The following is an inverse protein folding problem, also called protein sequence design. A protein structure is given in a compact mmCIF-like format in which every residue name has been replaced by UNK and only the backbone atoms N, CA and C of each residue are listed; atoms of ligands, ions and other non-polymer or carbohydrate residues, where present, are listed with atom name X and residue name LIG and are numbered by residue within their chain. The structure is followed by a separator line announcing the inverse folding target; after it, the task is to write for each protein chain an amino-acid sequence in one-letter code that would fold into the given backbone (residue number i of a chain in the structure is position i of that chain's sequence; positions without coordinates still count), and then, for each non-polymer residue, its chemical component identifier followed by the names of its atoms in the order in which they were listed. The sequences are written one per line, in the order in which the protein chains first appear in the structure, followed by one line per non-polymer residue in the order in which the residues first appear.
data_IF_190382514512
#
_entry.id   IF_190382514512
#
_cell.length_a   1.000
_cell.length_b   1.000
_cell.length_c   1.000
_cell.angle_alpha   90.00
_cell.angle_beta   90.00
_cell.angle_gamma   90.00
#
_symmetry.space_group_name_H-M   'P 1'
#
loop_
_entity.id
_entity.type
_entity.pdbx_description
1 polymer ?
#
# COMPACT_ATOMS: atom_id res chain seq x y z
N UNK A 1 -11.46 12.84 8.75
CA UNK A 1 -10.49 13.44 7.47
C UNK A 1 -9.29 12.63 7.36
N UNK A 2 -8.55 12.09 8.57
CA UNK A 2 -7.64 11.08 8.40
C UNK A 2 -7.75 9.64 7.20
N UNK A 3 -8.71 9.14 7.91
CA UNK A 3 -9.31 7.74 7.66
C UNK A 3 -9.39 7.68 5.83
N UNK A 4 -9.77 8.92 5.13
CA UNK A 4 -10.44 9.36 4.24
C UNK A 4 -9.36 8.81 2.93
N UNK A 5 -8.38 9.28 3.83
CA UNK A 5 -6.98 9.27 2.80
C UNK A 5 -6.36 8.09 2.27
N UNK A 6 -6.72 6.90 3.13
CA UNK A 6 -6.28 5.21 2.68
C UNK A 6 -6.60 4.77 1.34
N UNK A 7 -7.65 5.59 0.80
CA UNK A 7 -8.91 5.26 -0.04
C UNK A 7 -7.87 5.57 -1.51
N UNK A 8 -7.21 6.30 -1.76
CA UNK A 8 -7.43 7.79 -2.73
C UNK A 8 -6.25 7.03 -4.02
N UNK A 9 -5.38 5.75 -3.51
CA UNK A 9 -4.33 5.23 -4.22
C UNK A 9 -4.28 3.68 -4.82
N UNK A 10 -5.79 3.02 -5.15
CA UNK A 10 -5.61 1.69 -5.29
C UNK A 10 -6.25 1.88 -6.69
N UNK A 11 -6.23 2.76 -7.61
CA UNK A 11 -6.89 2.45 -8.89
C UNK A 11 -6.41 3.40 -10.06
N UNK A 12 -4.97 4.22 -9.56
CA UNK A 12 -4.65 5.15 -10.65
C UNK A 12 -3.71 3.82 -11.42
N UNK A 13 -3.10 3.15 -10.73
CA UNK A 13 -2.41 1.39 -10.92
C UNK A 13 -3.07 0.83 -11.49
N UNK A 14 -4.24 0.76 -12.17
CA UNK A 14 -4.81 -0.51 -13.08
C UNK A 14 -4.30 -0.29 -14.56
N UNK A 15 -4.06 0.54 -14.83
CA UNK A 15 -3.39 0.62 -16.49
C UNK A 15 -2.17 0.36 -16.22
N UNK A 16 -1.37 -0.01 -15.98
CA UNK A 16 0.21 0.02 -15.88
C UNK A 16 0.54 -1.40 -15.75
N UNK A 17 -0.28 -2.47 -14.97
CA UNK A 17 0.87 -3.96 -14.99
C UNK A 17 0.30 -5.02 -15.64
N UNK A 18 0.62 -5.28 -16.83
CA UNK A 18 0.60 -6.46 -17.47
C UNK A 18 2.06 -7.27 -17.32
N UNK A 19 1.96 -8.31 -16.74
CA UNK A 19 3.05 -9.39 -17.42
C UNK A 19 4.37 -9.54 -16.10
N UNK A 20 4.10 -10.96 -15.38
CA UNK A 20 5.35 -11.21 -15.10
C UNK A 20 5.48 -12.41 -13.64
N UNK A 21 5.16 -13.94 -14.14
CA UNK A 21 5.40 -14.85 -13.09
C UNK A 21 6.77 -14.64 -12.19
N UNK A 22 7.27 -14.69 -10.99
CA UNK A 22 7.63 -15.70 -10.31
C UNK A 22 7.18 -15.60 -8.71
N UNK A 23 7.19 -15.79 -7.85
CA UNK A 23 6.95 -15.84 -6.58
C UNK A 23 8.39 -16.01 -5.67
N UNK A 24 9.13 -15.02 -5.83
CA UNK A 24 10.20 -14.93 -4.81
C UNK A 24 9.40 -13.56 -3.69
N UNK A 25 10.31 -13.84 -2.99
CA UNK A 25 9.84 -12.75 -1.08
C UNK A 25 9.61 -11.51 -2.00
N UNK A 26 9.07 -10.33 -2.01
CA UNK A 26 9.11 -9.28 -2.25
C UNK A 26 10.59 -8.96 -2.67
N UNK A 27 10.77 -7.70 -3.74
CA UNK A 27 11.86 -7.44 -3.67
C UNK A 27 12.28 -6.42 -2.79
N UNK A 28 11.40 -5.93 -2.23
CA UNK A 28 12.02 -4.98 -1.42
C UNK A 28 12.01 -5.29 0.31
N UNK A 29 11.35 -6.67 0.49
CA UNK A 29 11.71 -6.83 1.88
C UNK A 29 12.59 -7.35 2.66
N UNK A 30 13.18 -5.77 3.48
CA UNK A 30 14.62 -5.87 4.76
C UNK A 30 14.24 -7.17 5.68
N UNK A 31 15.59 -7.93 5.68
CA UNK A 31 15.48 -9.13 6.13
C UNK A 31 15.94 -8.92 7.81
N UNK A 32 15.51 -9.56 8.36
CA UNK A 32 16.15 -9.40 9.49
C UNK A 32 17.86 -9.60 9.63
N UNK A 33 18.57 -9.41 11.02
CA UNK A 33 19.75 -9.56 11.02
C UNK A 33 20.71 -11.05 10.86
N UNK A 34 19.42 -12.20 11.04
CA UNK A 34 20.33 -13.22 11.00
C UNK A 34 19.69 -13.76 8.73
N UNK A 35 18.83 -12.77 8.05
CA UNK A 35 19.17 -12.95 7.03
C UNK A 35 18.03 -13.91 6.42
N UNK A 36 16.71 -14.50 7.15
CA UNK A 36 16.27 -15.54 7.03
C UNK A 36 14.41 -15.14 6.77
N UNK A 37 14.00 -13.74 7.30
CA UNK A 37 12.83 -13.49 7.88
C UNK A 37 12.44 -12.35 7.02
N UNK A 38 11.68 -12.08 5.82
CA UNK A 38 11.33 -10.67 5.24
C UNK A 38 10.10 -10.19 5.71
N UNK A 39 9.57 -9.08 6.61
CA UNK A 39 8.82 -8.26 6.76
C UNK A 39 8.23 -7.45 5.20
N UNK A 40 7.03 -7.99 5.17
CA UNK A 40 6.04 -6.85 3.80
C UNK A 40 5.30 -6.43 4.60
N UNK A 41 4.55 -5.35 3.96
CA UNK A 41 2.89 -4.57 4.57
C UNK A 41 2.72 -4.24 2.82
N UNK A 42 1.47 -4.68 3.28
CA UNK A 42 0.50 -5.01 2.27
C UNK A 42 -0.87 -4.64 2.67
N UNK A 43 -1.61 -3.34 2.30
CA UNK A 43 -2.81 -2.88 2.46
C UNK A 43 -3.50 -3.33 3.52
N UNK A 44 -2.61 -2.87 5.13
CA UNK A 44 -3.16 -2.82 6.52
C UNK A 44 -2.88 -4.17 7.14
N UNK A 45 -2.31 -4.77 6.30
CA UNK A 45 -2.02 -6.23 6.74
C UNK A 45 -0.16 -6.37 6.79
N UNK A 46 0.75 -6.95 7.69
CA UNK A 46 1.66 -7.84 7.58
C UNK A 46 2.21 -8.72 7.06
N UNK A 47 3.09 -9.44 6.56
CA UNK A 47 3.37 -10.49 6.31
C UNK A 47 5.03 -10.67 6.39
N UNK A 48 4.98 -12.22 7.00
CA UNK A 48 6.65 -12.16 7.91
C UNK A 48 6.89 -13.59 6.76
N UNK A 49 7.75 -13.68 5.90
CA UNK A 49 8.28 -14.50 5.58
C UNK A 49 9.40 -15.25 5.54
N UNK A 50 9.46 -16.79 5.22
CA UNK A 50 10.92 -17.67 5.09
C UNK A 50 10.62 -18.65 4.28
N UNK A 51 11.76 -18.57 3.00
CA UNK A 51 11.95 -19.84 2.00
C UNK A 51 12.79 -20.96 2.47
N UNK A 52 11.64 -21.94 2.40
CA UNK A 52 11.99 -23.49 3.40
C UNK A 52 12.90 -23.86 2.34
N UNK A 53 13.55 -24.94 2.77
CA UNK A 53 14.97 -25.90 1.75
C UNK A 53 13.95 -26.33 0.61
N UNK A 54 14.31 -26.65 -0.60
CA UNK A 54 13.19 -27.25 -1.49
C UNK A 54 12.50 -26.06 -2.26
N UNK A 55 12.13 -24.56 -2.15
CA UNK A 55 11.45 -23.52 -2.43
C UNK A 55 10.23 -23.30 -2.13
N UNK A 56 9.56 -24.20 -0.57
CA UNK A 56 8.52 -23.87 -0.35
C UNK A 56 8.77 -22.79 0.39
N UNK A 57 7.73 -21.77 0.46
CA UNK A 57 7.61 -20.43 1.44
C UNK A 57 6.60 -20.82 2.65
N UNK A 58 6.97 -20.37 4.36
CA UNK A 58 5.95 -20.54 5.28
C UNK A 58 5.88 -18.71 5.94
N UNK A 59 4.67 -18.46 5.48
CA UNK A 59 4.85 -17.15 5.80
C UNK A 59 3.91 -17.22 6.97
N UNK A 60 3.85 -15.93 8.04
CA UNK A 60 2.98 -15.23 8.93
C UNK A 60 2.24 -14.23 8.76
N UNK A 61 0.85 -14.06 8.12
CA UNK A 61 0.22 -12.68 7.90
C UNK A 61 -0.29 -12.36 9.49
N UNK A 62 -0.27 -11.02 9.63
CA UNK A 62 -1.30 -10.47 10.78
C UNK A 62 -1.80 -9.56 10.04
N UNK A 63 -2.93 -9.27 10.40
CA UNK A 63 -3.76 -7.67 10.64
C UNK A 63 -4.24 -7.36 12.14
N UNK A 64 -4.11 -5.71 12.55
CA UNK A 64 -4.54 -5.86 14.01
C UNK A 64 -4.03 -6.57 15.04
N UNK A 65 -3.13 -7.04 15.06
CA UNK A 65 -2.39 -7.83 15.74
C UNK A 65 -2.41 -9.47 16.08
N UNK A 66 -3.63 -10.08 15.27
CA UNK A 66 -4.18 -11.18 14.89
C UNK A 66 -3.10 -11.55 14.23
N UNK A 67 -2.49 -12.83 14.22
CA UNK A 67 -1.63 -13.39 13.43
C UNK A 67 -2.33 -15.11 12.60
N UNK A 68 -2.46 -15.04 11.19
CA UNK A 68 -2.46 -16.65 11.17
C UNK A 68 -1.19 -17.10 9.98
N UNK A 69 -1.53 -18.20 9.35
CA UNK A 69 0.14 -18.87 8.91
C UNK A 69 -0.66 -19.74 7.42
N UNK A 70 0.50 -19.34 6.47
CA UNK A 70 0.66 -20.39 5.15
C UNK A 70 1.72 -20.67 5.07
N UNK A 71 1.79 -22.01 4.33
CA UNK A 71 2.38 -22.50 3.48
C UNK A 71 2.21 -22.63 1.95
N UNK A 72 3.03 -22.19 1.25
CA UNK A 72 3.63 -22.23 0.04
C UNK A 72 4.12 -23.38 -0.75
N UNK A 73 3.73 -24.49 -1.23
CA UNK A 73 4.54 -24.96 -2.33
C UNK A 73 4.81 -25.30 -3.77
N UNK A 74 5.86 -26.03 -4.23
CA UNK A 74 6.21 -25.94 -5.43
C UNK A 74 5.56 -27.12 -6.10
N UNK A 75 5.61 -28.10 -5.07
CA UNK A 75 3.88 -29.37 -5.62
C UNK A 75 3.35 -28.98 -4.60
N UNK A 76 2.19 -30.14 -5.23
CA UNK A 76 0.98 -30.26 -4.70
C UNK A 76 0.79 -30.54 -3.30
N UNK A 77 0.33 -30.12 -1.86
CA UNK A 77 0.14 -30.66 -1.17
C UNK A 77 -0.73 -31.32 -0.69
N UNK A 78 -0.63 -32.76 0.41
CA UNK A 78 -1.61 -33.34 0.85
C UNK A 78 -2.96 -32.81 1.35
N UNK A 79 -3.89 -33.02 0.80
CA UNK A 79 -5.07 -31.98 1.54
C UNK A 79 -5.46 -33.24 2.74
N UNK A 80 -6.14 -32.99 3.97
CA UNK A 80 -7.03 -33.12 4.91
C UNK A 80 -7.76 -32.42 5.56
N UNK A 81 -8.36 -32.80 6.18
CA UNK A 81 -9.32 -32.26 6.92
C UNK A 81 -9.42 -31.77 8.31
N UNK A 82 -8.36 -32.17 8.61
CA UNK A 82 -7.81 -31.89 9.94
C UNK A 82 -5.93 -31.21 10.04
N UNK A 83 -5.98 -29.92 10.59
CA UNK A 83 -4.41 -29.28 10.58
C UNK A 83 -3.66 -29.68 11.56
N UNK A 84 -2.61 -29.84 11.95
CA UNK A 84 -2.19 -29.54 13.37
C UNK A 84 -0.98 -28.28 13.48
N UNK A 85 -0.36 -27.54 13.68
CA UNK A 85 0.87 -27.06 14.09
C UNK A 85 1.66 -27.55 15.15
N UNK A 86 2.35 -27.77 15.22
CA UNK A 86 3.38 -28.89 16.12
C UNK A 86 4.46 -28.47 16.35
N UNK A 87 4.83 -27.84 17.77
CA UNK A 87 6.60 -27.46 18.63
C UNK A 87 6.62 -28.63 19.26
N UNK A 88 7.85 -28.22 19.78
CA UNK A 88 8.39 -29.49 20.90
C UNK A 88 7.56 -29.54 22.14
N UNK A 89 6.86 -27.67 22.06
CA UNK A 89 6.16 -27.99 23.61
C UNK A 89 4.44 -27.80 23.66
N UNK A 90 4.33 -28.16 22.31
CA UNK A 90 2.63 -27.74 22.11
C UNK A 90 2.31 -28.03 20.78
N UNK A 91 1.02 -28.08 20.52
CA UNK A 91 0.59 -28.52 19.43
C UNK A 91 -0.72 -27.80 18.97
N UNK A 92 -0.88 -27.19 17.91
CA UNK A 92 -2.43 -26.25 17.52
C UNK A 92 -3.15 -27.31 16.67
N UNK A 93 -4.18 -27.78 16.95
CA UNK A 93 -5.36 -28.32 15.66
C UNK A 93 -6.46 -26.82 14.71
N UNK A 94 -6.15 -26.93 13.52
CA UNK A 94 -6.59 -26.20 12.89
C UNK A 94 -7.29 -26.52 11.75
N UNK A 95 -7.99 -25.50 11.26
CA UNK A 95 -9.03 -26.08 9.91
C UNK A 95 -8.30 -25.69 8.95
N UNK A 96 -7.61 -26.43 7.90
CA UNK A 96 -6.75 -26.32 6.70
C UNK A 96 -7.83 -26.05 5.46
N UNK A 97 -7.10 -25.31 5.27
CA UNK A 97 -7.76 -24.47 3.66
C UNK A 97 -6.36 -24.43 2.54
N UNK A 98 -7.36 -24.87 1.12
CA UNK A 98 -6.25 -25.15 -0.04
C UNK A 98 -6.16 -24.14 -0.82
N UNK A 99 -5.48 -23.90 -2.05
CA UNK A 99 -5.52 -23.08 -3.16
C UNK A 99 -6.31 -23.98 -3.85
N UNK A 100 -6.76 -23.98 -5.24
CA UNK A 100 -7.58 -24.75 -6.19
C UNK A 100 -6.42 -26.06 -6.59
N UNK A 101 -5.27 -25.68 -6.97
CA UNK A 101 -3.86 -26.33 -6.90
C UNK A 101 -3.05 -27.21 -6.10
N UNK A 102 -3.56 -26.96 -4.54
CA UNK A 102 -3.17 -27.82 -3.68
C UNK A 102 -1.63 -27.53 -3.40
N UNK A 103 -1.30 -26.30 -4.21
CA UNK A 103 0.28 -25.76 -3.97
C UNK A 103 0.24 -24.89 -2.59
N UNK A 104 -0.94 -24.62 -2.30
CA UNK A 104 -1.03 -23.34 -1.20
C UNK A 104 -1.89 -24.30 -0.14
N UNK A 105 -1.93 -24.01 1.25
CA UNK A 105 -2.38 -24.03 2.69
C UNK A 105 -2.35 -22.86 3.52
N UNK A 106 -3.83 -22.44 3.70
CA UNK A 106 -3.91 -21.47 4.89
C UNK A 106 -4.35 -21.83 6.10
N UNK A 107 -3.93 -21.24 7.12
CA UNK A 107 -5.40 -21.58 8.31
C UNK A 107 -6.08 -20.26 8.13
N UNK A 108 -7.33 -20.70 8.37
CA UNK A 108 -8.46 -19.38 8.18
C UNK A 108 -8.57 -18.97 8.93
N UNK A 109 -8.19 -19.21 10.50
CA UNK A 109 -8.07 -18.65 11.78
C UNK A 109 -7.13 -17.80 11.96
N UNK A 110 -7.17 -17.43 13.73
CA UNK A 110 -6.21 -17.03 13.93
C UNK A 110 -5.32 -18.12 15.19
N UNK A 111 -4.14 -17.86 15.09
CA UNK A 111 -2.98 -18.07 16.57
C UNK A 111 -3.36 -17.27 17.78
N UNK A 112 -3.94 -18.34 18.68
CA UNK A 112 -4.41 -18.23 20.04
C UNK A 112 -3.11 -17.78 20.72
N UNK A 113 -3.50 -16.85 21.69
CA UNK A 113 -2.42 -16.23 22.54
C UNK A 113 -1.09 -17.73 23.25
N UNK A 114 -1.58 -18.65 23.40
CA UNK A 114 -0.92 -19.77 23.52
C UNK A 114 0.13 -20.38 22.37
N UNK A 115 -0.67 -20.50 21.29
CA UNK A 115 -0.15 -21.25 20.26
C UNK A 115 0.94 -19.96 19.68
N UNK A 116 0.87 -18.70 20.07
CA UNK A 116 1.64 -17.50 19.92
C UNK A 116 2.71 -17.50 20.64
N UNK A 117 2.57 -18.09 22.29
CA UNK A 117 3.79 -17.94 22.75
C UNK A 117 4.34 -19.13 22.63
N UNK A 118 3.81 -20.44 22.93
CA UNK A 118 4.69 -21.52 21.73
C UNK A 118 5.36 -21.61 20.96
N UNK A 119 5.26 -20.86 19.95
CA UNK A 119 5.63 -20.57 18.56
C UNK A 119 7.01 -19.35 19.19
N UNK A 120 6.81 -18.62 19.92
CA UNK A 120 7.76 -17.78 20.31
C UNK A 120 8.87 -18.66 20.68
N UNK A 121 8.85 -19.53 21.14
CA UNK A 121 9.86 -20.62 21.69
C UNK A 121 10.38 -21.40 21.08
N UNK A 122 9.55 -22.23 20.43
CA UNK A 122 10.12 -23.58 19.30
C UNK A 122 11.57 -23.26 18.76
N UNK A 123 11.94 -24.47 18.29
CA UNK A 123 13.39 -24.51 17.81
C UNK A 123 12.82 -25.06 16.82
N UNK A 124 11.84 -26.25 16.33
CA UNK A 124 11.07 -26.59 15.54
C UNK A 124 9.53 -26.87 15.18
N UNK A 125 9.39 -26.76 13.96
CA UNK A 125 7.95 -26.18 13.87
C UNK A 125 7.22 -27.33 12.71
N UNK A 126 6.48 -28.33 13.14
CA UNK A 126 5.18 -29.43 12.01
C UNK A 126 4.60 -28.64 11.69
N UNK A 127 4.06 -29.06 10.70
CA UNK A 127 2.74 -29.27 10.28
C UNK A 127 2.46 -30.58 9.08
N UNK A 128 1.29 -30.96 9.94
CA UNK A 128 0.47 -32.02 9.67
C UNK A 128 -0.78 -32.05 9.04
N UNK A 129 -1.24 -32.47 7.88
CA UNK A 129 -2.29 -32.59 7.45
C UNK A 129 -3.09 -34.13 7.96
N UNK A 130 -4.31 -34.56 8.42
CA UNK A 130 -4.62 -35.74 8.98
C UNK A 130 -3.60 -36.54 9.65
N UNK A 131 -2.69 -36.41 10.07
CA UNK A 131 -1.63 -36.71 10.90
C UNK A 131 -0.62 -36.82 9.97
N UNK A 132 -0.33 -36.62 8.54
CA UNK A 132 0.53 -36.57 8.20
C UNK A 132 1.55 -35.24 7.41
N UNK A 133 2.61 -35.37 7.91
CA UNK A 133 3.99 -34.50 7.89
C UNK A 133 3.55 -33.49 6.63
N UNK A 134 3.27 -32.41 6.23
CA UNK A 134 3.50 -31.95 4.94
C UNK A 134 4.48 -30.41 5.06
N UNK A 135 4.87 -30.26 6.34
CA UNK A 135 6.15 -29.37 6.31
C UNK A 135 6.69 -29.94 7.67
N UNK A 136 8.11 -29.45 7.50
CA UNK A 136 8.88 -29.68 8.94
C UNK A 136 9.64 -28.40 8.49
N UNK A 137 10.55 -27.23 9.46
CA UNK A 137 10.90 -26.28 9.65
C UNK A 137 11.86 -25.99 10.77
N UNK A 138 12.84 -25.27 10.74
CA UNK A 138 13.85 -25.42 11.96
C UNK A 138 14.00 -23.83 12.06
N UNK A 139 13.91 -23.50 13.18
CA UNK A 139 13.62 -21.91 13.54
C UNK A 139 14.60 -21.67 14.32
N UNK A 140 15.50 -22.34 14.98
CA UNK A 140 16.82 -22.31 15.53
C UNK A 140 17.73 -21.29 14.90
N UNK A 141 18.41 -20.39 15.40
CA UNK A 141 19.22 -19.49 14.27
C UNK A 141 18.50 -18.39 13.67
N UNK A 142 17.04 -18.37 13.47
CA UNK A 142 16.47 -17.95 12.31
C UNK A 142 16.17 -16.47 12.46
N UNK A 143 16.01 -16.47 13.86
CA UNK A 143 15.26 -14.82 14.17
C UNK A 143 13.94 -15.10 14.47
N UNK A 144 13.28 -16.64 14.16
CA UNK A 144 11.70 -16.28 14.00
C UNK A 144 10.85 -15.57 15.17
N UNK A 145 11.29 -15.72 16.28
CA UNK A 145 10.77 -14.73 17.43
C UNK A 145 10.48 -13.57 17.45
N UNK A 146 11.49 -12.88 16.69
CA UNK A 146 11.62 -11.45 16.41
C UNK A 146 10.69 -11.06 14.38
N UNK A 147 10.40 -12.36 14.24
CA UNK A 147 9.43 -11.97 13.13
C UNK A 147 8.54 -12.49 13.20
N UNK A 148 7.83 -13.16 14.45
CA UNK A 148 6.87 -13.38 15.01
C UNK A 148 6.60 -12.29 15.72
N UNK A 149 7.35 -11.02 16.47
CA UNK A 149 7.24 -10.35 17.40
C UNK A 149 6.56 -9.26 16.16
N UNK A 150 7.64 -8.88 15.53
CA UNK A 150 7.99 -7.88 14.24
C UNK A 150 6.45 -7.64 13.07
N UNK A 151 5.68 -8.74 12.93
CA UNK A 151 4.99 -8.99 12.10
C UNK A 151 3.40 -8.84 13.06
N UNK A 152 3.72 -8.89 14.07
CA UNK A 152 2.22 -8.38 15.04
C UNK A 152 2.54 -6.90 15.45
N UNK A 153 3.80 -6.56 15.53
CA UNK A 153 3.98 -4.96 15.73
C UNK A 153 3.54 -4.03 14.73
N UNK A 154 4.20 -4.86 13.26
CA UNK A 154 3.90 -4.23 12.21
C UNK A 154 2.85 -4.19 11.96
N UNK A 155 1.52 -5.48 12.04
CA UNK A 155 0.33 -4.83 12.18
C UNK A 155 -0.46 -3.88 12.83
N UNK A 156 -0.19 -3.42 13.74
CA UNK A 156 -0.64 -2.30 14.61
C UNK A 156 -0.06 -0.96 14.55
N UNK A 157 0.77 -0.72 13.23
CA UNK A 157 1.21 0.00 12.40
C UNK A 157 2.28 0.85 13.20
N UNK A 158 3.11 -0.23 14.40
CA UNK A 158 4.66 0.12 14.45
C UNK A 158 5.77 -0.12 13.48
N UNK A 159 6.94 0.66 13.96
CA UNK A 159 7.99 0.66 13.44
C UNK A 159 8.57 -0.27 13.83
N UNK A 160 9.68 -0.80 12.49
CA UNK A 160 10.83 -1.58 13.27
C UNK A 160 11.79 -1.64 12.54
N UNK A 161 12.66 -3.12 12.12
CA UNK A 161 13.85 -3.22 11.16
C UNK A 161 13.21 -3.49 9.93
N UNK A 162 11.88 -3.61 9.49
CA UNK A 162 10.95 -3.72 8.11
C UNK A 162 10.88 -2.28 7.75
N UNK A 163 11.13 -1.22 8.93
CA UNK A 163 10.47 -0.13 8.15
C UNK A 163 8.94 0.50 9.33
N UNK A 164 8.41 0.98 8.51
CA UNK A 164 7.04 1.64 8.51
C UNK A 164 5.57 0.35 8.93
N UNK A 165 4.99 -0.11 10.29
CA UNK A 165 4.15 -0.46 10.38
C UNK A 165 2.88 -0.30 9.29
N UNK A 166 1.50 -1.33 9.36
CA UNK A 166 0.73 -1.33 8.38
C UNK A 166 -0.10 -0.46 9.21
N UNK A 167 -0.60 0.41 8.16
CA UNK A 167 -1.79 1.42 8.49
C UNK A 167 -0.66 2.78 8.81
N UNK A 168 0.76 2.80 9.53
CA UNK A 168 1.43 3.79 9.38
C UNK A 168 1.04 5.23 8.27
N UNK A 169 0.14 5.92 8.37
CA UNK A 169 0.34 6.83 7.17
C UNK A 169 1.39 7.34 6.64
N UNK A 170 1.08 7.79 5.15
CA UNK A 170 2.28 8.61 4.83
C UNK A 170 2.79 9.91 5.51
N UNK A 171 3.77 10.18 5.38
CA UNK A 171 4.03 11.44 6.29
C UNK A 171 3.72 12.78 5.24
N UNK A 172 2.66 13.51 6.06
CA UNK A 172 2.34 14.40 5.30
C UNK A 172 3.08 15.70 5.58
N UNK A 173 3.94 16.69 4.69
CA UNK A 173 4.43 17.36 5.32
C UNK A 173 3.89 18.94 4.93
N UNK A 174 3.68 19.50 5.33
CA UNK A 174 3.59 21.17 5.46
C UNK A 174 4.34 21.81 4.85
N UNK A 175 3.84 22.23 3.60
CA UNK A 175 4.81 23.67 3.55
C UNK A 175 4.89 25.11 4.01
N UNK A 176 5.26 25.92 4.02
CA UNK A 176 6.07 26.60 5.04
C UNK A 176 4.74 28.03 5.25
N UNK A 177 4.02 27.88 3.87
CA UNK A 177 3.02 28.75 3.84
C UNK A 177 1.77 28.24 4.41
N UNK A 178 1.63 26.98 5.24
CA UNK A 178 0.33 26.48 5.64
C UNK A 178 -0.74 26.44 4.67
N UNK A 179 -0.54 25.91 3.23
CA UNK A 179 -1.65 26.25 2.25
C UNK A 179 -1.28 24.62 1.36
N UNK A 180 -0.14 24.31 1.00
CA UNK A 180 -0.02 22.89 0.70
C UNK A 180 0.59 21.74 1.70
N UNK A 181 0.46 20.78 1.03
CA UNK A 181 0.46 19.40 1.97
C UNK A 181 1.28 18.82 0.76
N UNK A 182 2.36 17.80 1.34
CA UNK A 182 2.94 16.61 0.36
C UNK A 182 2.97 15.22 1.21
N UNK A 183 2.88 14.35 0.02
CA UNK A 183 2.97 13.44 0.58
C UNK A 183 3.90 12.33 -0.70
N UNK A 184 4.58 11.37 0.04
CA UNK A 184 5.12 10.52 -1.27
C UNK A 184 4.63 8.66 -1.09
N UNK A 185 4.05 7.98 -1.86
CA UNK A 185 3.06 6.55 -1.89
C UNK A 185 4.22 6.55 -2.48
N UNK A 186 5.40 5.26 -1.51
CA UNK A 186 6.08 4.53 -2.61
C UNK A 186 5.53 3.22 -2.80
N UNK A 187 4.08 2.93 -2.27
CA UNK A 187 3.68 1.28 -2.36
C UNK A 187 3.14 1.31 -4.14
N UNK A 188 2.52 2.70 -4.14
CA UNK A 188 1.67 3.11 -5.82
C UNK A 188 2.58 3.95 -6.49
N UNK A 189 3.96 4.06 -6.25
CA UNK A 189 5.22 5.01 -6.89
C UNK A 189 4.41 6.19 -7.29
N UNK A 190 3.55 7.17 -6.40
CA UNK A 190 3.17 8.46 -6.40
C UNK A 190 3.36 9.24 -5.77
N UNK A 191 3.86 10.56 -5.77
CA UNK A 191 3.58 11.42 -5.10
C UNK A 191 2.56 12.55 -5.02
N UNK A 192 2.37 12.96 -4.11
CA UNK A 192 0.79 14.16 -3.99
C UNK A 192 0.84 15.28 -3.34
N UNK A 193 0.53 16.48 -3.53
CA UNK A 193 0.30 17.68 -3.59
C UNK A 193 -1.17 17.74 -3.05
N UNK A 194 -1.69 18.10 -2.34
CA UNK A 194 -2.73 18.78 -1.50
C UNK A 194 -3.07 20.18 -1.44
N UNK A 195 -3.87 20.73 -1.74
CA UNK A 195 -4.53 21.95 -1.34
C UNK A 195 -5.97 22.08 -0.66
N UNK A 196 -6.63 22.82 0.45
CA UNK A 196 -7.96 22.83 0.66
C UNK A 196 -8.01 23.82 -0.18
N UNK A 197 -9.60 23.54 -1.17
CA UNK A 197 -10.23 24.52 -1.72
C UNK A 197 -11.45 25.63 -0.88
N UNK A 198 -12.17 24.78 -0.11
CA UNK A 198 -12.78 25.49 0.75
C UNK A 198 -13.12 23.95 1.73
N UNK A 199 -14.21 23.93 3.12
CA UNK A 199 -14.71 23.32 3.68
C UNK A 199 -15.05 21.82 3.54
N UNK A 200 -15.18 21.43 2.26
CA UNK A 200 -15.78 20.44 1.38
C UNK A 200 -15.11 19.63 0.47
N UNK A 201 -14.29 20.85 -0.11
CA UNK A 201 -13.30 20.06 -1.47
C UNK A 201 -11.62 20.33 -1.15
N UNK A 202 -10.73 19.37 -1.55
CA UNK A 202 -9.39 19.53 -1.55
C UNK A 202 -9.14 19.13 -3.04
N UNK A 203 -8.01 20.22 -3.16
CA UNK A 203 -7.58 19.78 -4.61
C UNK A 203 -6.18 19.00 -4.60
N UNK A 204 -6.14 18.05 -5.74
CA UNK A 204 -4.70 17.21 -5.29
C UNK A 204 -4.26 17.27 -6.91
N UNK A 205 -2.97 17.38 -7.21
CA UNK A 205 -2.21 17.09 -7.82
C UNK A 205 -1.31 15.60 -7.89
N UNK A 206 -1.53 14.61 -8.93
CA UNK A 206 -0.24 13.27 -8.69
C UNK A 206 0.53 13.39 -9.37
N UNK A 207 1.84 13.18 -9.01
CA UNK A 207 2.93 12.49 -9.82
C UNK A 207 3.43 11.47 -9.70
N UNK A 208 3.36 10.91 -11.06
CA UNK A 208 3.98 9.26 -10.71
C UNK A 208 4.36 8.81 -12.72
N UNK A 209 5.41 7.94 -12.77
CA UNK A 209 5.91 7.68 -13.55
C UNK A 209 6.14 8.15 -15.23
N UNK A 210 6.66 9.55 -14.80
CA UNK A 210 6.87 11.06 -15.55
C UNK A 210 5.42 11.52 -15.66
N UNK A 211 4.70 11.21 -15.39
CA UNK A 211 3.41 11.69 -15.81
C UNK A 211 2.44 12.70 -14.70
N UNK A 212 1.67 13.57 -14.63
CA UNK A 212 1.05 14.92 -13.74
C UNK A 212 -0.29 14.60 -14.07
N UNK A 213 -1.14 14.07 -13.28
CA UNK A 213 -3.06 14.13 -12.99
C UNK A 213 -3.27 15.05 -11.80
N UNK A 214 -4.71 15.13 -11.77
CA UNK A 214 -5.35 15.95 -10.39
C UNK A 214 -6.71 15.54 -10.17
N UNK A 215 -6.84 15.62 -9.15
CA UNK A 215 -8.08 14.79 -8.47
C UNK A 215 -8.51 16.33 -7.63
N UNK A 216 -10.56 15.95 -7.30
CA UNK A 216 -11.13 16.63 -6.17
C UNK A 216 -11.27 15.78 -5.28
N UNK A 217 -11.18 15.73 -4.07
CA UNK A 217 -12.01 14.87 -3.13
C UNK A 217 -12.94 15.99 -2.29
N UNK A 218 -14.08 15.22 -1.73
CA UNK A 218 -15.22 15.52 -1.08
C UNK A 218 -15.05 15.15 0.06
N UNK A 219 -16.20 16.32 0.94
CA UNK A 219 -16.80 15.66 2.36
C UNK A 219 -17.70 14.63 1.99
N UNK A 220 -18.15 14.15 0.52
CA UNK A 220 -19.01 13.36 0.23
C UNK A 220 -18.98 12.58 -1.14
N UNK A 221 -19.99 11.40 -1.54
CA UNK A 221 -19.36 10.95 -2.60
C UNK A 221 -20.06 12.19 -3.95
N UNK A 222 -19.01 12.35 -5.03
CA UNK A 222 -19.66 13.39 -6.26
C UNK A 222 -20.85 12.53 -6.95
N UNK A 223 -22.09 13.78 -7.37
CA UNK A 223 -22.51 13.01 -8.67
C UNK A 223 -21.74 13.10 -9.66
N UNK A 224 -21.80 11.92 -10.54
CA UNK A 224 -21.21 10.90 -11.02
C UNK A 224 -22.25 12.06 -12.46
N UNK A 225 -20.29 12.69 -13.13
CA UNK A 225 -20.77 13.21 -14.38
C UNK A 225 -20.26 12.66 -15.46
N UNK A 226 -20.32 12.97 -16.77
CA UNK A 226 -19.61 12.66 -17.84
C UNK A 226 -18.86 13.16 -18.53
N UNK A 227 -18.58 14.63 -18.69
CA UNK A 227 -17.51 15.55 -19.29
C UNK A 227 -16.95 16.48 -18.30
N UNK A 228 -15.83 16.68 -18.00
CA UNK A 228 -15.05 17.32 -17.39
C UNK A 228 -14.49 18.41 -17.92
N UNK A 229 -14.63 19.33 -17.85
CA UNK A 229 -13.46 20.72 -18.42
C UNK A 229 -12.69 21.56 -17.27
N UNK A 230 -11.19 21.60 -17.44
CA UNK A 230 -10.59 22.37 -16.49
C UNK A 230 -9.97 23.41 -17.11
N UNK A 231 -10.48 24.86 -16.81
CA UNK A 231 -10.11 26.57 -16.66
C UNK A 231 -9.62 26.76 -16.25
N UNK A 232 -8.19 27.71 -16.93
CA UNK A 232 -7.41 28.60 -16.21
C UNK A 232 -7.60 29.95 -16.75
N UNK A 233 -7.19 30.64 -16.80
CA UNK A 233 -6.99 32.33 -17.32
C UNK A 233 -6.45 32.21 -18.41
N UNK A 234 -5.97 31.67 -19.15
CA UNK A 234 -5.15 31.48 -20.42
C UNK A 234 -5.60 30.05 -21.46
N UNK A 235 -5.98 29.31 -20.44
CA UNK A 235 -6.40 27.55 -20.89
C UNK A 235 -7.27 27.14 -20.78
N UNK A 236 -8.48 25.88 -21.80
CA UNK A 236 -9.02 25.60 -21.03
C UNK A 236 -8.46 23.59 -22.39
N UNK A 237 -8.88 22.84 -21.28
CA UNK A 237 -8.96 21.67 -22.03
C UNK A 237 -10.04 20.40 -21.52
N UNK A 238 -10.82 19.23 -22.03
CA UNK A 238 -12.06 18.94 -21.31
C UNK A 238 -10.88 17.51 -21.05
N UNK A 239 -11.57 17.10 -19.95
CA UNK A 239 -11.30 15.84 -19.41
C UNK A 239 -12.52 14.14 -19.27
N UNK A 240 -12.24 13.20 -19.07
CA UNK A 240 -13.10 11.85 -18.88
C UNK A 240 -12.88 11.96 -17.28
N UNK A 241 -13.99 12.50 -16.67
CA UNK A 241 -13.63 11.96 -14.56
C UNK A 241 -14.07 10.74 -14.47
N UNK A 242 -13.44 10.65 -14.15
CA UNK A 242 -13.81 8.37 -12.98
C UNK A 242 -14.25 9.17 -11.58
N UNK A 243 -14.19 8.83 -10.82
CA UNK A 243 -15.14 8.65 -9.80
C UNK A 243 -14.79 6.94 -8.64
N UNK A 244 -14.50 7.77 -7.64
CA UNK A 244 -14.47 6.54 -6.58
C UNK A 244 -14.52 7.02 -5.32
N UNK A 245 -15.61 6.31 -4.32
CA UNK A 245 -16.43 7.06 -3.05
C UNK A 245 -16.52 8.51 -3.04
N UNK A 246 -15.79 9.52 -2.21
CA UNK A 246 -15.61 10.84 -2.64
C UNK A 246 -14.58 11.25 -3.17
N UNK A 247 -13.87 10.65 -4.17
CA UNK A 247 -12.77 11.46 -4.97
C UNK A 247 -13.69 11.27 -6.46
N UNK A 248 -13.22 12.51 -6.93
CA UNK A 248 -13.11 13.03 -8.72
C UNK A 248 -12.12 12.91 -8.96
N UNK A 249 -11.32 12.07 -10.24
CA UNK A 249 -10.28 12.22 -10.81
C UNK A 249 -10.22 12.54 -12.39
N UNK A 250 -8.99 13.34 -13.37
CA UNK A 250 -8.93 13.10 -14.42
C UNK A 250 -8.37 11.90 -14.65
N UNK A 251 -9.16 10.80 -15.67
CA UNK A 251 -8.53 9.54 -16.30
C UNK A 251 -7.36 9.57 -16.93
N UNK A 252 -6.97 11.30 -17.67
CA UNK A 252 -5.87 11.41 -18.27
C UNK A 252 -5.02 12.43 -17.17
N UNK A 253 -3.70 12.04 -17.89
CA UNK A 253 -2.85 12.56 -17.46
C UNK A 253 -3.01 14.39 -17.72
N UNK A 254 -2.56 15.44 -17.55
CA UNK A 254 -1.99 16.68 -17.53
C UNK A 254 -1.01 16.81 -18.95
N UNK A 255 -0.98 17.26 -19.81
CA UNK A 255 -0.51 17.13 -21.24
C UNK A 255 0.35 18.57 -21.51
N UNK A 256 1.55 18.73 -22.00
CA UNK A 256 2.39 19.78 -22.12
C UNK A 256 2.06 21.09 -21.54
N UNK A 257 1.04 21.52 -22.44
CA UNK A 257 -0.03 22.65 -22.06
C UNK A 257 -0.67 23.00 -21.25
N UNK A 258 -1.43 22.00 -20.96
CA UNK A 258 -2.05 22.13 -19.43
C UNK A 258 -1.56 22.41 -18.43
N UNK A 259 -0.30 21.68 -18.44
CA UNK A 259 0.87 21.59 -17.53
C UNK A 259 1.58 22.98 -17.89
N UNK A 260 1.71 23.48 -18.93
CA UNK A 260 2.26 24.88 -18.82
C UNK A 260 1.35 26.08 -18.31
N UNK A 261 -0.33 25.80 -18.70
CA UNK A 261 -0.80 26.43 -18.43
C UNK A 261 -1.13 26.68 -16.75
N UNK A 262 -1.19 25.76 -16.55
CA UNK A 262 -1.47 25.34 -14.66
C UNK A 262 -0.33 25.76 -14.03
N UNK A 263 0.85 26.10 -14.24
CA UNK A 263 2.30 26.49 -13.80
C UNK A 263 2.08 27.76 -13.51
N UNK A 264 1.38 28.52 -14.16
CA UNK A 264 1.13 29.99 -14.60
C UNK A 264 0.00 30.47 -14.38
N UNK A 265 -1.36 29.59 -14.13
CA UNK A 265 -2.61 29.78 -13.68
C UNK A 265 -2.74 30.85 -12.61
N UNK A 266 -4.09 32.27 -12.15
CA UNK A 266 -4.09 32.55 -11.45
C UNK A 266 -5.11 32.22 -10.74
N UNK A 267 -6.39 31.85 -11.77
CA UNK A 267 -7.38 31.25 -11.56
C UNK A 267 -7.38 29.81 -11.99
N UNK A 268 -8.12 28.46 -11.32
CA UNK A 268 -8.51 27.75 -12.00
C UNK A 268 -10.36 26.94 -11.31
N UNK A 269 -11.04 26.42 -12.18
CA UNK A 269 -12.33 25.88 -12.44
C UNK A 269 -12.26 24.94 -12.94
N UNK A 270 -12.73 23.79 -12.33
CA UNK A 270 -13.45 22.68 -12.73
C UNK A 270 -14.57 22.35 -12.67
N UNK A 271 -15.30 21.94 -13.77
CA UNK A 271 -16.61 22.00 -13.98
C UNK A 271 -16.88 20.29 -14.80
N UNK A 272 -18.51 19.70 -14.34
CA UNK A 272 -18.47 18.49 -14.46
C UNK A 272 -20.26 18.55 -15.09
N UNK A 273 -20.16 18.07 -16.34
CA UNK A 273 -21.35 18.39 -17.38
C UNK A 273 -21.77 20.18 -17.55
N UNK A 274 -20.63 20.50 -17.54
CA UNK A 274 -21.22 22.06 -17.24
C UNK A 274 -21.44 22.70 -16.25
N UNK A 275 -21.33 22.36 -15.22
CA UNK A 275 -21.60 22.22 -13.53
C UNK A 275 -20.19 23.20 -13.03
N UNK A 276 -20.19 24.28 -12.54
CA UNK A 276 -19.15 24.45 -11.70
C UNK A 276 -18.49 23.44 -10.47
N UNK A 277 -17.69 22.52 -10.27
CA UNK A 277 -17.89 21.72 -9.19
C UNK A 277 -16.56 22.44 -7.75
N UNK A 278 -15.07 23.20 -8.66
CA UNK A 278 -14.43 23.76 -7.44
C UNK A 278 -13.83 25.46 -8.49
N UNK A 279 -13.80 26.29 -7.81
CA UNK A 279 -12.85 27.48 -8.12
C UNK A 279 -11.97 27.71 -7.10
N UNK A 280 -10.68 28.17 -8.09
CA UNK A 280 -9.91 27.89 -6.82
C UNK A 280 -9.01 29.30 -7.48
N UNK A 281 -8.35 30.17 -6.25
CA UNK A 281 -7.40 31.52 -6.79
C UNK A 281 -5.96 30.42 -6.38
N UNK A 282 -5.53 30.69 -7.22
CA UNK A 282 -4.06 30.27 -7.35
C UNK A 282 -3.01 31.15 -7.31
N UNK A 283 -3.62 32.64 -7.27
CA UNK A 283 -2.32 33.79 -7.44
C UNK A 283 -1.93 33.42 -5.48
N UNK A 284 -0.92 33.80 -5.64
CA UNK A 284 0.05 33.63 -4.49
C UNK A 284 0.16 32.54 -3.91
N UNK A 285 -0.28 31.33 -4.30
CA UNK A 285 -0.49 29.90 -3.85
C UNK A 285 0.91 29.03 -3.88
N UNK A 286 1.46 30.01 -4.60
CA UNK A 286 3.11 28.97 -5.24
C UNK A 286 2.07 27.84 -6.10
N UNK A 287 1.57 27.44 -6.79
CA UNK A 287 1.13 26.88 -7.83
C UNK A 287 2.20 26.38 -8.91
N UNK A 288 2.94 27.19 -9.50
CA UNK A 288 3.73 26.74 -10.04
C UNK A 288 4.69 25.89 -9.70
N UNK A 289 5.39 26.44 -8.27
CA UNK A 289 6.30 25.58 -7.29
C UNK A 289 5.98 24.26 -7.04
N UNK A 290 4.47 24.17 -6.75
CA UNK A 290 4.13 22.93 -6.08
C UNK A 290 4.32 21.91 -7.75
N UNK A 291 4.03 22.80 -8.86
CA UNK A 291 3.68 21.27 -9.79
C UNK A 291 5.07 20.79 -10.45
N UNK A 292 6.35 21.67 -10.09
CA UNK A 292 7.87 21.07 -9.88
C UNK A 292 8.36 20.35 -8.93
N UNK A 293 8.16 20.39 -7.72
CA UNK A 293 7.81 19.77 -6.11
C UNK A 293 7.65 18.23 -6.50
N UNK A 294 6.06 18.02 -6.95
CA UNK A 294 5.51 17.00 -6.76
C UNK A 294 6.06 16.37 -7.99
N UNK A 295 6.63 16.68 -9.38
CA UNK A 295 7.74 16.07 -10.01
C UNK A 295 8.93 15.63 -9.79
N UNK A 296 9.40 16.40 -8.98
CA UNK A 296 10.87 16.28 -8.17
C UNK A 296 10.56 15.26 -7.36
N UNK A 297 9.47 15.46 -6.28
CA UNK A 297 9.33 13.90 -5.34
C UNK A 297 8.99 12.69 -6.10
N UNK A 298 8.37 13.02 -7.02
CA UNK A 298 7.97 11.76 -8.50
C UNK A 298 9.26 11.16 -8.88
N UNK A 299 10.25 12.02 -9.20
CA UNK A 299 11.66 11.45 -9.71
C UNK A 299 12.54 10.59 -8.48
N UNK A 300 11.90 11.33 -7.06
CA UNK A 300 12.82 10.43 -6.22
C UNK A 300 13.36 11.28 -5.32
N UNK A 301 13.32 12.76 -5.76
CA UNK A 301 14.13 13.78 -5.41
C UNK A 301 13.47 14.64 -3.85
N UNK A 302 14.77 14.58 -3.19
CA UNK A 302 14.53 15.36 -1.52
C UNK A 302 13.68 16.47 -1.42
N UNK A 303 13.27 17.11 -0.70
CA UNK A 303 12.74 18.27 -0.48
C UNK A 303 12.36 18.49 0.84
N UNK A 304 10.56 19.65 0.77
CA UNK A 304 10.40 20.07 1.81
C UNK A 304 9.19 19.14 2.50
N UNK A 305 9.01 18.22 1.20
CA UNK A 305 8.65 16.95 1.56
C UNK A 305 9.23 15.56 2.16
N UNK A 306 10.26 16.29 2.39
CA UNK A 306 11.35 15.31 3.16
C UNK A 306 11.76 14.34 1.73
N UNK A 307 11.58 12.63 1.63
CA UNK A 307 12.37 12.13 1.04
C UNK A 307 11.30 11.70 -0.47
N UNK A 308 11.32 11.75 -1.35
CA UNK A 308 10.60 11.60 -2.37
C UNK A 308 10.34 10.00 -2.70
N UNK A 309 10.30 9.48 -3.62
CA UNK A 309 9.77 8.31 -4.24
C UNK A 309 11.07 7.56 -3.94
N UNK A 310 10.97 6.46 -3.34
CA UNK A 310 12.38 5.33 -3.49
C UNK A 310 12.62 5.09 -4.93
N UNK A 311 13.77 5.09 -5.52
CA UNK A 311 13.99 4.24 -6.31
C UNK A 311 13.79 2.73 -6.73
N UNK A 312 12.45 2.32 -7.36
CA UNK A 312 12.50 0.84 -7.81
C UNK A 312 13.36 0.33 -8.63
#
# INVERSE_FOLDING_TARGET
MIVKLRRLIALAAAVLVAGGPAHAAPEDAVLNKEGYWGIDVDRGACAASMTLQGGSVFLLRAVDGNVTFGLFSRTALPRGKTGRIETEAYGVDFEPSYGEDATTLYYKGDLDARALAALRLARQVRVLTDGRMVASMTFEGTGFESALDGVTACSKGESGWWGKGAGAEPAVAEHKDGLWRMMADNENGICTALVAVDDKYTFALLAGGGQIGFSVLGDKAFKRGRKGRFETDKYSFEFKPGYDDEVMFSEQSLDSQAQFALRRAKTALISIDGKPLIDMALEGVGQGQIMDDVAACARGEAGWWGEGLKAR
#
